data_IF_815362031302
#
_entry.id   IF_815362031302
#
_cell.length_a   1.000
_cell.length_b   1.000
_cell.length_c   1.000
_cell.angle_alpha   90.00
_cell.angle_beta   90.00
_cell.angle_gamma   90.00
#
_symmetry.space_group_name_H-M   'P 1'
#
loop_
_entity.id
_entity.type
_entity.pdbx_description
1 polymer ?
#
# COMPACT_ATOMS: atom_id res chain seq x y z
N UNK A 1 13.58 -4.06 16.16
CA UNK A 1 13.57 -2.75 14.99
C UNK A 1 12.31 -2.53 14.27
N UNK A 2 12.12 -1.11 13.74
CA UNK A 2 10.88 -1.71 13.13
C UNK A 2 10.43 -1.82 11.87
N UNK A 3 10.22 -2.81 11.58
CA UNK A 3 10.12 -3.87 10.41
C UNK A 3 10.66 -5.30 10.76
N UNK A 4 11.15 -5.45 11.87
CA UNK A 4 11.58 -6.74 12.04
C UNK A 4 10.63 -8.49 11.56
N UNK A 5 9.31 -8.01 11.72
CA UNK A 5 7.92 -9.14 11.43
C UNK A 5 7.69 -9.78 10.23
N UNK A 6 8.01 -8.43 9.46
CA UNK A 6 7.49 -8.41 7.86
C UNK A 6 8.39 -9.31 6.59
N UNK A 7 8.44 -10.00 5.91
CA UNK A 7 9.42 -10.83 4.83
C UNK A 7 8.14 -10.13 3.54
N UNK A 8 9.26 -9.96 2.82
CA UNK A 8 8.88 -9.29 1.67
C UNK A 8 9.31 -10.61 0.44
N UNK A 9 8.68 -11.43 -0.45
CA UNK A 9 8.85 -12.23 -1.48
C UNK A 9 8.55 -11.25 -2.97
N UNK A 10 9.71 -10.61 -3.57
CA UNK A 10 9.74 -10.19 -4.67
C UNK A 10 9.09 -11.18 -5.82
N UNK A 11 8.46 -10.83 -6.48
CA UNK A 11 7.65 -11.63 -7.67
C UNK A 11 8.00 -10.83 -9.01
N UNK A 12 8.47 -9.99 -9.27
CA UNK A 12 8.32 -8.77 -10.25
C UNK A 12 8.76 -7.48 -9.80
N UNK A 13 9.66 -6.57 -11.12
CA UNK A 13 10.15 -5.69 -10.83
C UNK A 13 10.58 -5.12 -12.33
N UNK A 14 10.21 -3.98 -12.56
CA UNK A 14 10.53 -3.69 -14.25
C UNK A 14 10.31 -2.11 -14.01
N UNK A 15 11.51 -1.39 -15.15
CA UNK A 15 11.33 0.19 -14.96
C UNK A 15 11.38 0.62 -16.32
N UNK A 16 10.82 1.80 -16.51
CA UNK A 16 10.59 2.27 -17.48
C UNK A 16 11.07 3.91 -17.60
N UNK A 17 11.93 4.22 -18.50
CA UNK A 17 12.44 5.69 -18.94
C UNK A 17 11.85 6.02 -20.16
N UNK A 18 11.49 7.63 -19.58
CA UNK A 18 10.59 8.57 -20.52
C UNK A 18 11.61 9.53 -20.71
N UNK A 19 11.91 9.47 -22.21
CA UNK A 19 13.21 10.70 -22.65
C UNK A 19 12.53 11.54 -23.71
N UNK A 20 12.91 12.66 -23.06
CA UNK A 20 12.56 14.04 -23.96
C UNK A 20 13.79 13.72 -25.36
N UNK A 21 13.03 15.08 -26.25
CA UNK A 21 13.91 15.19 -27.73
C UNK A 21 15.58 15.40 -27.46
N UNK A 22 15.58 14.97 -28.73
CA UNK A 22 17.62 14.72 -28.89
C UNK A 22 17.95 15.54 -28.01
N UNK A 23 18.59 15.25 -27.35
CA UNK A 23 19.82 15.41 -26.62
C UNK A 23 19.37 15.76 -24.91
N UNK A 24 18.41 15.46 -24.70
CA UNK A 24 17.71 16.50 -23.37
C UNK A 24 17.49 14.97 -22.24
N UNK A 25 18.07 14.37 -22.51
CA UNK A 25 17.89 13.25 -21.39
C UNK A 25 16.57 12.53 -21.49
N UNK A 26 17.11 11.54 -20.18
CA UNK A 26 15.67 10.78 -19.59
C UNK A 26 15.03 12.30 -18.45
N UNK A 27 13.74 12.19 -18.79
CA UNK A 27 12.93 12.95 -18.27
C UNK A 27 11.93 12.51 -16.96
N UNK A 28 11.68 11.20 -16.67
CA UNK A 28 11.07 10.49 -15.70
C UNK A 28 11.16 8.88 -15.90
N UNK A 29 11.15 8.33 -14.62
CA UNK A 29 11.58 7.12 -14.73
C UNK A 29 9.62 6.66 -14.05
N UNK A 30 9.04 5.29 -14.51
CA UNK A 30 7.94 4.98 -13.77
C UNK A 30 8.86 3.45 -13.45
N UNK A 31 8.56 3.22 -12.60
CA UNK A 31 9.26 1.53 -11.81
C UNK A 31 8.21 1.12 -10.98
N UNK A 32 8.24 0.29 -11.31
CA UNK A 32 6.80 -1.61 -10.71
C UNK A 32 7.38 -2.14 -9.83
N UNK A 33 6.96 -2.19 -8.76
CA UNK A 33 7.96 -3.21 -7.98
C UNK A 33 6.26 -4.41 -7.62
N UNK A 34 6.65 -5.68 -7.79
CA UNK A 34 5.35 -6.77 -7.38
C UNK A 34 5.63 -7.49 -6.04
N UNK A 35 5.25 -7.66 -5.11
CA UNK A 35 5.81 -8.18 -3.87
C UNK A 35 4.54 -9.03 -3.36
N UNK A 36 5.00 -10.83 -2.85
CA UNK A 36 4.85 -11.28 -1.48
C UNK A 36 4.70 -10.94 -0.05
N UNK A 37 3.73 -10.44 0.40
CA UNK A 37 4.17 -9.60 1.88
C UNK A 37 3.29 -10.79 2.91
N UNK A 38 4.41 -10.55 3.88
CA UNK A 38 3.55 -11.72 4.93
C UNK A 38 4.30 -11.23 6.29
N UNK A 39 3.44 -11.95 7.92
CA UNK A 39 4.54 -11.84 8.94
C UNK A 39 5.51 -13.20 9.23
N UNK A 40 6.49 -13.42 9.99
CA UNK A 40 7.26 -14.61 10.53
C UNK A 40 5.92 -15.08 11.22
N UNK A 41 6.36 -16.78 11.16
CA UNK A 41 5.09 -17.15 12.04
C UNK A 41 5.49 -16.88 13.19
N UNK A 42 6.03 -16.80 14.31
CA UNK A 42 6.26 -15.99 14.92
C UNK A 42 5.51 -15.02 15.91
N UNK A 43 4.94 -14.17 14.61
CA UNK A 43 4.73 -12.92 14.57
C UNK A 43 3.28 -12.82 14.25
N UNK A 44 2.92 -13.68 13.62
CA UNK A 44 1.41 -14.21 12.86
C UNK A 44 0.69 -13.85 13.77
N UNK A 45 -0.49 -12.97 13.14
CA UNK A 45 -1.97 -12.95 13.66
C UNK A 45 -2.87 -13.90 13.83
N UNK A 46 -2.71 -14.11 14.86
CA UNK A 46 -3.24 -15.40 14.95
C UNK A 46 -5.02 -15.27 15.28
N UNK A 47 -5.85 -16.58 14.52
CA UNK A 47 -6.99 -16.65 14.09
C UNK A 47 -8.00 -15.00 12.98
N UNK A 48 -7.22 -14.63 12.61
CA UNK A 48 -7.17 -13.61 11.40
C UNK A 48 -6.81 -14.39 9.85
N UNK A 49 -7.86 -13.75 9.57
CA UNK A 49 -7.85 -14.41 7.86
C UNK A 49 -7.74 -12.91 7.15
N UNK A 50 -6.79 -12.88 6.50
CA UNK A 50 -6.77 -11.68 5.65
C UNK A 50 -7.75 -11.65 4.32
N UNK A 51 -8.47 -12.47 4.35
CA UNK A 51 -9.66 -12.77 3.16
C UNK A 51 -10.69 -11.82 3.80
N UNK A 52 -10.91 -11.67 5.43
CA UNK A 52 -11.98 -10.82 5.85
C UNK A 52 -11.47 -9.21 5.59
N UNK A 53 -12.19 -8.24 4.81
CA UNK A 53 -12.06 -7.12 4.50
C UNK A 53 -11.45 -5.91 6.14
N UNK A 54 -12.47 -6.30 7.07
CA UNK A 54 -12.00 -5.52 8.30
C UNK A 54 -11.09 -5.81 9.00
N UNK A 55 -10.65 -7.43 8.65
CA UNK A 55 -8.98 -7.44 9.38
C UNK A 55 -7.93 -7.48 8.80
N UNK A 56 -8.19 -7.14 7.41
CA UNK A 56 -7.06 -6.91 6.62
C UNK A 56 -6.69 -5.39 6.23
N UNK A 57 -7.77 -4.56 6.93
CA UNK A 57 -8.06 -2.86 7.00
C UNK A 57 -6.52 -2.87 8.40
N UNK A 58 -7.11 -3.89 8.70
CA UNK A 58 -6.00 -3.90 10.71
C UNK A 58 -4.94 -3.96 10.47
N UNK A 59 -4.68 -5.34 9.92
CA UNK A 59 -3.47 -5.82 9.43
C UNK A 59 -2.28 -4.44 8.07
N UNK A 60 -3.40 -4.01 7.38
CA UNK A 60 -2.59 -3.00 6.62
C UNK A 60 -2.28 -1.62 7.21
N UNK A 61 -3.14 -1.24 8.17
CA UNK A 61 -2.73 -0.42 9.29
C UNK A 61 -1.42 -0.78 10.16
N UNK A 62 -1.06 -1.89 10.69
CA UNK A 62 -0.04 -2.47 11.27
C UNK A 62 0.79 -2.66 10.24
N UNK A 63 0.87 -3.18 9.12
CA UNK A 63 2.06 -3.21 8.01
C UNK A 63 2.39 -1.54 7.58
N UNK A 64 1.54 -0.71 7.56
CA UNK A 64 1.91 0.85 6.85
C UNK A 64 2.40 1.75 8.42
N UNK A 65 1.97 0.83 9.68
CA UNK A 65 2.92 1.74 10.46
C UNK A 65 4.16 0.99 10.86
N UNK A 66 5.08 -0.12 10.71
CA UNK A 66 5.44 -0.35 10.52
C UNK A 66 6.67 0.02 9.91
N UNK A 67 5.94 -0.17 8.31
CA UNK A 67 6.94 0.47 6.90
C UNK A 67 7.30 2.17 7.38
N UNK A 68 6.27 2.61 7.36
CA UNK A 68 6.41 4.20 7.32
C UNK A 68 6.43 4.70 8.63
N UNK A 69 5.49 4.31 9.51
CA UNK A 69 5.44 5.28 10.63
C UNK A 69 6.54 6.05 11.74
N UNK A 70 7.92 5.03 11.42
CA UNK A 70 8.48 5.72 12.32
C UNK A 70 9.79 6.31 11.82
N UNK A 71 9.40 6.53 10.34
CA UNK A 71 10.30 7.13 9.44
C UNK A 71 10.42 8.54 10.15
N UNK A 72 11.08 9.62 10.15
CA UNK A 72 11.25 11.06 10.32
C UNK A 72 12.35 11.70 9.62
N UNK A 73 12.07 13.20 9.01
CA UNK A 73 12.79 13.72 8.66
C UNK A 73 14.36 14.32 9.43
N UNK A 74 15.01 14.36 9.03
CA UNK A 74 15.92 14.77 9.63
C UNK A 74 16.85 13.40 10.69
N UNK A 75 17.38 13.62 11.61
CA UNK A 75 17.49 12.99 12.93
C UNK A 75 16.12 12.32 13.41
N UNK A 76 16.13 11.37 14.49
CA UNK A 76 15.18 10.73 14.80
C UNK A 76 13.99 11.39 15.60
N UNK A 77 15.01 12.29 16.52
CA UNK A 77 14.24 13.33 17.57
C UNK A 77 13.60 14.99 16.60
N UNK A 78 13.28 14.76 15.46
CA UNK A 78 12.94 15.66 15.35
C UNK A 78 11.47 15.78 15.06
N UNK A 79 10.97 14.39 15.27
CA UNK A 79 9.46 14.13 15.18
C UNK A 79 8.64 14.81 14.33
N UNK A 80 9.05 14.89 12.92
CA UNK A 80 8.33 15.42 11.79
C UNK A 80 8.54 14.27 10.97
N UNK A 81 7.13 13.81 10.35
CA UNK A 81 7.00 12.54 9.89
C UNK A 81 7.80 12.80 8.39
N UNK A 82 8.18 11.85 7.90
CA UNK A 82 9.26 11.67 6.66
C UNK A 82 7.59 11.33 5.77
N UNK A 83 6.51 10.59 5.53
CA UNK A 83 5.46 10.17 4.90
C UNK A 83 4.41 10.57 5.84
N UNK A 84 3.30 10.36 4.90
CA UNK A 84 1.59 10.29 5.17
C UNK A 84 1.22 9.66 4.51
N UNK A 85 0.09 9.22 4.11
CA UNK A 85 -1.16 8.16 4.69
C UNK A 85 -1.66 7.29 5.12
N UNK A 86 -2.08 6.11 4.40
CA UNK A 86 -3.18 6.24 2.72
C UNK A 86 -3.60 7.57 2.63
N UNK A 87 -3.34 8.04 1.48
CA UNK A 87 -4.30 9.24 0.83
C UNK A 87 -4.53 9.03 -0.48
N UNK A 88 -5.81 9.43 -1.07
CA UNK A 88 -6.85 9.10 -1.94
C UNK A 88 -6.83 7.38 -1.83
N UNK A 89 -7.57 6.78 -0.38
CA UNK A 89 -7.85 5.89 -1.02
C UNK A 89 -9.15 5.12 -1.87
N UNK A 90 -8.79 4.08 -2.51
CA UNK A 90 -9.89 3.28 -3.43
C UNK A 90 -9.94 2.11 -3.53
N UNK A 91 -11.42 1.74 -2.77
CA UNK A 91 -11.58 0.28 -3.29
C UNK A 91 -12.10 -0.26 -4.49
N UNK A 92 -11.45 -1.69 -4.79
CA UNK A 92 -11.63 -1.90 -6.28
C UNK A 92 -12.44 -2.91 -6.14
N UNK A 93 -13.47 -3.22 -7.02
CA UNK A 93 -13.87 -4.79 -7.36
C UNK A 93 -14.01 -5.40 -8.34
N UNK A 94 -12.72 -5.29 -9.09
CA UNK A 94 -12.50 -6.11 -10.34
C UNK A 94 -11.43 -7.49 -9.96
N UNK A 95 -11.25 -7.44 -8.67
CA UNK A 95 -10.63 -8.50 -8.27
C UNK A 95 -11.63 -9.85 -7.63
N UNK A 96 -11.55 -10.98 -7.75
CA UNK A 96 -12.14 -11.45 -6.68
C UNK A 96 -11.84 -11.47 -4.97
N UNK A 97 -11.03 -10.36 -4.64
CA UNK A 97 -10.96 -10.60 -3.55
C UNK A 97 -10.96 -8.60 -3.04
N UNK A 98 -11.31 -8.84 -1.66
CA UNK A 98 -10.49 -7.53 -0.92
C UNK A 98 -9.78 -6.74 -1.73
N UNK A 99 -9.82 -5.45 -2.00
CA UNK A 99 -8.42 -4.84 -3.25
C UNK A 99 -8.89 -3.24 -2.51
N UNK A 100 -7.43 -2.55 -2.49
CA UNK A 100 -7.65 -1.19 -2.51
C UNK A 100 -6.11 -0.87 -3.09
N UNK A 101 -6.28 0.92 -3.34
CA UNK A 101 -5.27 1.09 -3.63
C UNK A 101 -5.16 2.64 -3.26
N UNK A 102 -4.07 3.35 -2.93
CA UNK A 102 -3.79 4.62 -2.57
C UNK A 102 -2.40 5.00 -2.38
N UNK A 103 -2.13 6.31 -1.73
CA UNK A 103 -0.94 6.59 -1.96
C UNK A 103 -0.23 6.87 -0.91
N UNK A 104 0.80 7.29 -0.87
CA UNK A 104 2.04 7.62 0.27
C UNK A 104 2.51 8.88 0.10
N UNK A 105 2.43 10.06 0.34
CA UNK A 105 3.15 11.19 0.04
C UNK A 105 4.33 11.19 0.96
N UNK A 106 5.39 11.86 0.60
CA UNK A 106 6.98 11.99 0.96
C UNK A 106 7.16 13.46 1.82
N UNK A 107 6.02 13.94 2.13
CA UNK A 107 5.89 14.98 2.35
C UNK A 107 4.86 14.98 4.69
N UNK A 108 5.38 15.37 5.23
CA UNK A 108 4.76 15.44 6.54
C UNK A 108 3.21 16.47 6.17
N UNK A 109 2.92 17.30 5.54
CA UNK A 109 1.76 17.62 4.75
C UNK A 109 1.20 16.74 3.99
N UNK A 110 -0.20 16.40 3.91
CA UNK A 110 -0.92 15.10 2.99
C UNK A 110 -1.38 15.75 1.68
N UNK A 111 -1.39 17.33 1.99
CA UNK A 111 -1.89 18.41 1.37
C UNK A 111 -1.26 18.60 -0.35
N UNK A 112 0.01 18.42 0.18
CA UNK A 112 1.31 18.52 -0.80
C UNK A 112 1.83 17.63 -1.45
N UNK A 113 1.11 16.56 -2.37
CA UNK A 113 1.88 15.22 -3.01
C UNK A 113 2.66 15.22 -3.78
N UNK A 114 3.68 15.66 -3.51
CA UNK A 114 5.13 16.02 -4.68
C UNK A 114 5.42 13.95 -4.46
N UNK A 115 4.94 14.00 -5.87
CA UNK A 115 5.57 12.65 -6.35
C UNK A 115 4.85 11.09 -5.03
N UNK A 116 3.46 11.34 -5.44
CA UNK A 116 3.45 10.22 -4.45
C UNK A 116 3.85 8.69 -4.84
N UNK A 117 3.78 8.24 -3.96
CA UNK A 117 4.24 6.20 -4.23
C UNK A 117 2.86 5.63 -4.04
N UNK A 118 2.43 5.14 -5.27
CA UNK A 118 1.14 4.56 -5.44
C UNK A 118 1.45 3.06 -5.30
N UNK A 119 0.21 2.59 -4.35
CA UNK A 119 0.41 1.16 -3.74
C UNK A 119 -1.28 0.72 -4.25
N UNK A 120 -0.92 -0.56 -4.86
CA UNK A 120 -2.05 -1.33 -5.10
C UNK A 120 -2.02 -2.99 -4.52
N UNK A 121 -2.83 -3.20 -3.35
CA UNK A 121 -3.29 -4.35 -2.54
C UNK A 121 -4.21 -5.28 -2.87
N UNK A 122 -3.96 -6.13 -2.70
CA UNK A 122 -5.11 -7.73 -2.13
C UNK A 122 -5.04 -8.80 -1.70
N UNK A 123 -5.59 -9.73 -0.61
CA UNK A 123 -4.95 -10.95 0.23
C UNK A 123 -4.77 -11.62 -1.05
N UNK A 124 -3.72 -12.77 -1.41
CA UNK A 124 -3.87 -13.77 -1.72
C UNK A 124 -4.20 -15.32 -0.84
N UNK A 125 -4.12 -15.35 0.12
CA UNK A 125 -4.06 -16.25 0.92
C UNK A 125 -4.72 -15.91 2.88
N UNK A 126 -4.44 -16.81 3.69
CA UNK A 126 -5.55 -15.86 5.11
C UNK A 126 -4.08 -15.52 6.03
N UNK A 127 -2.72 -15.18 5.40
CA UNK A 127 -1.37 -14.64 5.70
C UNK A 127 -1.11 -14.08 5.03
N UNK A 128 -1.08 -14.18 3.84
CA UNK A 128 -0.03 -13.39 2.76
C UNK A 128 -1.01 -12.08 2.05
N UNK A 129 -0.70 -11.20 1.38
CA UNK A 129 -0.99 -10.36 0.37
C UNK A 129 0.08 -9.65 -0.74
N UNK A 130 -0.62 -9.32 -1.56
CA UNK A 130 0.17 -8.65 -3.07
C UNK A 130 0.34 -6.95 -2.90
N UNK A 131 1.68 -6.70 -2.68
CA UNK A 131 1.80 -5.41 -2.78
C UNK A 131 2.31 -4.71 -4.15
N UNK A 132 1.58 -3.95 -5.01
CA UNK A 132 2.25 -3.40 -6.37
C UNK A 132 2.05 -2.39 -5.96
N UNK A 133 3.55 -1.88 -6.09
CA UNK A 133 3.77 -0.75 -5.86
C UNK A 133 4.54 0.28 -6.75
N UNK A 134 4.17 1.51 -7.12
CA UNK A 134 4.74 2.20 -8.50
C UNK A 134 5.37 3.34 -7.70
N UNK A 135 6.14 3.89 -8.20
CA UNK A 135 7.31 5.14 -8.17
C UNK A 135 7.69 5.77 -9.46
N UNK A 136 6.95 7.10 -9.23
CA UNK A 136 7.28 8.17 -10.40
C UNK A 136 8.20 8.76 -10.19
N UNK A 137 9.95 8.86 -10.49
CA UNK A 137 10.82 9.69 -10.33
C UNK A 137 10.70 11.00 -11.77
N UNK A 138 10.36 11.87 -11.52
CA UNK A 138 10.52 13.26 -12.54
C UNK A 138 11.60 13.83 -12.23
N UNK A 139 12.13 13.94 -13.27
CA UNK A 139 14.45 14.93 -13.19
C UNK A 139 13.49 16.32 -13.59
N UNK A 140 12.97 16.30 -14.46
CA UNK A 140 12.55 17.95 -14.70
C UNK A 140 11.62 18.86 -14.09
N UNK A 141 11.92 19.96 -13.56
CA UNK A 141 10.88 20.81 -13.07
C UNK A 141 11.24 22.29 -13.28
N UNK A 142 10.28 23.46 -13.44
CA UNK A 142 10.55 24.81 -13.53
C UNK A 142 10.42 25.16 -12.25
N UNK A 143 10.25 26.54 -11.87
CA UNK A 143 11.01 27.41 -10.82
C UNK A 143 9.26 27.31 -9.78
N UNK A 144 8.13 26.54 -10.55
CA UNK A 144 7.29 26.43 -9.17
C UNK A 144 6.70 25.13 -9.21
N UNK A 145 7.91 24.00 -9.25
CA UNK A 145 8.00 22.77 -9.12
C UNK A 145 6.66 22.20 -10.07
N UNK A 146 6.49 22.42 -11.51
CA UNK A 146 6.02 21.75 -12.05
C UNK A 146 6.63 21.33 -13.13
N UNK A 147 6.45 19.49 -13.77
CA UNK A 147 7.17 18.83 -14.76
C UNK A 147 7.57 20.07 -16.17
N UNK A 148 8.51 19.98 -16.17
CA UNK A 148 8.87 20.98 -17.05
C UNK A 148 8.32 20.06 -18.69
N UNK A 149 7.83 18.67 -18.57
CA UNK A 149 7.45 17.84 -20.27
C UNK A 149 5.80 17.38 -19.62
N UNK A 150 5.22 16.96 -20.77
CA UNK A 150 4.46 15.65 -20.66
C UNK A 150 4.17 14.81 -19.71
N UNK A 151 3.70 14.39 -18.33
CA UNK A 151 3.99 13.62 -17.88
C UNK A 151 2.68 12.84 -17.95
N UNK A 152 1.62 12.59 -19.10
CA UNK A 152 0.89 11.62 -18.98
C UNK A 152 1.00 10.62 -19.28
N UNK A 153 2.04 10.39 -20.64
CA UNK A 153 2.50 8.89 -20.55
C UNK A 153 3.15 8.13 -19.98
N UNK A 154 3.58 8.95 -18.99
CA UNK A 154 3.98 7.64 -17.81
C UNK A 154 2.90 7.30 -16.54
N UNK A 155 1.86 8.17 -16.56
CA UNK A 155 0.31 8.07 -15.62
C UNK A 155 -0.20 7.02 -16.63
N UNK A 156 -0.90 7.09 -17.86
CA UNK A 156 -1.42 6.45 -18.68
C UNK A 156 -1.02 4.80 -18.98
N UNK A 157 0.39 4.83 -18.67
CA UNK A 157 1.14 3.73 -18.68
C UNK A 157 1.44 2.73 -17.32
N UNK A 158 0.88 3.57 -16.27
CA UNK A 158 0.66 3.57 -14.57
C UNK A 158 -0.79 2.72 -14.44
N UNK A 159 -1.85 3.24 -15.25
CA UNK A 159 -3.09 3.39 -15.04
C UNK A 159 -3.24 2.16 -16.09
N UNK A 160 -2.36 1.62 -17.33
CA UNK A 160 -2.73 0.89 -18.18
C UNK A 160 -2.49 -0.65 -17.57
N UNK A 161 -1.16 -0.47 -16.70
CA UNK A 161 -1.00 -1.45 -15.71
C UNK A 161 -1.42 -1.98 -14.66
N UNK A 162 -2.35 -0.98 -14.21
CA UNK A 162 -2.64 -1.11 -12.97
C UNK A 162 -4.33 -2.30 -13.16
N UNK A 163 -4.83 -1.60 -14.57
CA UNK A 163 -6.11 -1.82 -14.89
C UNK A 163 -5.89 -3.57 -15.52
N UNK A 164 -4.66 -3.81 -15.77
CA UNK A 164 -4.20 -5.01 -16.61
C UNK A 164 -4.32 -6.31 -15.72
N UNK A 165 -4.06 -6.23 -14.24
CA UNK A 165 -3.87 -6.88 -13.66
C UNK A 165 -5.28 -7.67 -12.78
N UNK A 166 -5.03 -9.21 -13.31
CA UNK A 166 -5.71 -9.81 -13.46
C UNK A 166 -6.05 -10.86 -11.60
N UNK A 167 -6.66 -11.71 -11.56
CA UNK A 167 -6.56 -12.48 -10.27
C UNK A 167 -7.20 -13.91 -10.02
N UNK A 168 -6.96 -15.12 -10.81
CA UNK A 168 -7.48 -16.07 -10.37
C UNK A 168 -7.34 -17.07 -9.71
N UNK A 169 -8.02 -17.70 -8.23
CA UNK A 169 -8.30 -18.39 -7.29
C UNK A 169 -7.97 -19.37 -7.54
N UNK A 170 -6.92 -20.31 -7.23
CA UNK A 170 -6.60 -21.76 -7.00
C UNK A 170 -7.57 -22.31 -6.21
N UNK A 171 -7.65 -24.24 -6.06
CA UNK A 171 -9.21 -24.05 -5.43
C UNK A 171 -8.89 -24.34 -4.42
N UNK A 172 -7.66 -24.46 -3.52
CA UNK A 172 -7.44 -24.56 -1.96
C UNK A 172 -7.96 -22.87 -1.60
N UNK A 173 -6.97 -21.86 -2.33
CA UNK A 173 -7.40 -20.47 -2.11
C UNK A 173 -8.90 -20.12 -2.09
N UNK A 174 -9.71 -20.81 -3.40
CA UNK A 174 -10.94 -20.34 -3.23
C UNK A 174 -12.19 -21.13 -2.17
N UNK A 175 -11.79 -22.08 -1.74
CA UNK A 175 -12.19 -22.32 -0.61
C UNK A 175 -11.90 -22.25 0.66
N UNK A 176 -10.98 -21.62 0.90
CA UNK A 176 -10.94 -20.42 1.70
C UNK A 176 -11.43 -19.40 1.70
N UNK A 177 -11.44 -18.77 0.95
CA UNK A 177 -12.19 -17.35 0.43
C UNK A 177 -13.77 -17.78 1.21
N UNK A 178 -14.29 -18.70 0.36
CA UNK A 178 -15.57 -18.81 0.46
C UNK A 178 -16.21 -19.14 2.04
N UNK A 179 -15.07 -19.53 2.51
CA UNK A 179 -15.14 -19.87 4.37
C UNK A 179 -16.00 -18.51 4.62
N UNK A 180 -14.93 -17.48 4.68
CA UNK A 180 -14.60 -16.31 5.38
C UNK A 180 -15.88 -15.87 4.88
N UNK A 181 -16.27 -15.61 3.41
CA UNK A 181 -17.71 -15.34 3.00
C UNK A 181 -18.82 -16.17 3.31
N UNK A 182 -19.03 -16.75 3.50
CA UNK A 182 -20.10 -17.51 4.31
C UNK A 182 -20.28 -17.22 5.74
N UNK A 183 -18.94 -16.55 6.78
CA UNK A 183 -19.37 -15.67 7.96
C UNK A 183 -19.46 -14.46 7.95
N UNK A 184 -18.71 -13.73 6.79
CA UNK A 184 -19.03 -12.26 6.62
C UNK A 184 -20.04 -11.51 5.91
N UNK A 185 -20.82 -10.90 6.48
CA UNK A 185 -21.92 -10.23 5.94
C UNK A 185 -21.04 -9.13 4.75
N UNK A 186 -20.36 -8.48 5.13
CA UNK A 186 -19.94 -7.33 4.01
C UNK A 186 -18.45 -7.55 4.21
N UNK A 187 -18.02 -8.14 2.28
CA UNK A 187 -16.45 -8.55 1.82
C UNK A 187 -16.46 -7.54 1.49
N UNK A 188 -17.20 -6.00 1.70
CA UNK A 188 -16.20 -5.04 0.67
C UNK A 188 -15.14 -4.29 1.86
N UNK A 189 -13.66 -3.75 1.54
CA UNK A 189 -13.33 -2.92 2.24
C UNK A 189 -14.33 -1.53 2.57
N UNK A 190 -13.69 -0.80 3.19
CA UNK A 190 -14.30 0.82 3.83
C UNK A 190 -13.92 1.60 2.64
N UNK A 191 -15.17 2.66 2.40
CA UNK A 191 -15.27 3.36 1.21
C UNK A 191 -14.42 4.23 1.51
N UNK A 192 -13.68 4.79 3.31
CA UNK A 192 -12.94 5.92 3.21
C UNK A 192 -11.97 4.94 4.22
N UNK A 193 -10.60 5.44 4.09
CA UNK A 193 -9.64 4.89 5.09
C UNK A 193 -8.87 6.31 5.20
N UNK A 194 -8.84 6.50 6.99
CA UNK A 194 -8.33 8.06 7.15
C UNK A 194 -6.74 7.74 6.93
N UNK A 195 -6.09 8.95 6.62
CA UNK A 195 -4.47 9.17 6.55
C UNK A 195 -3.99 8.90 8.41
N UNK A 196 -3.33 7.77 8.33
CA UNK A 196 -2.74 7.13 9.62
C UNK A 196 -2.02 8.12 10.37
N UNK A 197 -1.83 8.28 11.37
CA UNK A 197 -1.20 9.30 12.31
C UNK A 197 0.17 8.62 12.79
N UNK A 198 1.30 9.26 11.74
CA UNK A 198 2.59 9.34 11.77
C UNK A 198 3.29 10.60 12.53
N UNK A 199 4.13 10.65 13.25
CA UNK A 199 5.17 9.62 13.23
C UNK A 199 4.66 8.66 14.88
N UNK A 200 4.96 7.56 14.45
CA UNK A 200 4.26 6.58 15.61
C UNK A 200 5.23 6.43 16.97
N UNK A 201 6.44 7.26 16.85
CA UNK A 201 6.92 7.35 18.25
C UNK A 201 6.63 7.94 19.13
N UNK A 202 5.70 9.14 18.49
CA UNK A 202 4.74 10.42 18.93
C UNK A 202 3.31 9.78 19.57
N UNK A 203 2.77 9.24 18.01
CA UNK A 203 1.24 8.78 18.51
C UNK A 203 1.62 7.30 17.92
N UNK A 204 1.56 6.45 19.54
CA UNK A 204 1.76 4.92 19.22
C UNK A 204 0.82 4.44 18.76
N UNK A 205 0.69 3.20 18.24
CA UNK A 205 -0.35 2.80 17.32
C UNK A 205 -1.29 2.11 18.56
N UNK A 206 -2.32 1.82 18.59
CA UNK A 206 -3.26 1.18 19.11
C UNK A 206 -3.21 -0.89 19.16
N UNK A 207 -3.00 -1.05 20.54
CA UNK A 207 -2.84 -2.21 20.61
C UNK A 207 -3.20 -3.36 19.94
N UNK A 208 -3.11 -4.28 19.47
CA UNK A 208 -3.28 -5.29 18.77
C UNK A 208 -4.35 -5.98 19.52
N UNK A 209 -4.42 -6.28 20.88
CA UNK A 209 -5.42 -6.79 21.42
C UNK A 209 -6.79 -6.70 21.43
N UNK A 210 -6.75 -5.58 21.71
CA UNK A 210 -8.05 -4.56 21.56
C UNK A 210 -8.73 -4.30 20.71
N UNK A 211 -8.08 -4.16 19.27
CA UNK A 211 -8.68 -4.60 18.05
C UNK A 211 -9.15 -5.62 17.69
N UNK A 212 -8.32 -6.94 18.16
CA UNK A 212 -8.45 -8.47 18.00
C UNK A 212 -10.13 -8.79 18.86
N UNK A 213 -10.48 -7.72 19.43
CA UNK A 213 -11.39 -8.12 20.83
C UNK A 213 -12.81 -7.14 20.37
N UNK A 214 -12.18 -6.21 19.54
CA UNK A 214 -13.34 -5.14 18.97
C UNK A 214 -14.07 -5.90 17.59
N UNK A 215 -13.52 -6.30 16.79
CA UNK A 215 -13.46 -7.62 15.67
C UNK A 215 -13.82 -8.92 16.05
N UNK A 216 -13.99 -9.09 17.03
CA UNK A 216 -14.62 -10.71 17.84
C UNK A 216 -16.05 -10.35 18.46
N UNK A 217 -15.96 -9.12 18.83
CA UNK A 217 -17.38 -8.48 19.85
C UNK A 217 -18.53 -8.15 18.82
N UNK A 218 -17.89 -7.74 17.23
CA UNK A 218 -18.86 -7.01 16.08
C UNK A 218 -19.07 -8.59 15.36
N UNK A 219 -19.11 -9.66 15.84
CA UNK A 219 -19.36 -10.43 15.01
C UNK A 219 -20.50 -11.55 15.55
#
# INVERSE_FOLDING_TARGET
>A
MANDYWGAIGLFSRKWAFYGPWMTGCKGELSLSIAVIGRFEEHAFPNISFFNPKAFEMVLMHYLNDRYGHRNWGEDSSHIPRYSGPIDWQRHHHLPVPSASFKISRSADPTQLVNPDCLFIFPITKKHFIEVFFKQDIYSFDKDHKPTFDISPIQELQKNIFNSISLELGPETQAAYDKVKAEVEDMQLSEEFAPLKWPTNVYPPEPVSEMQQRLRAGS
#
